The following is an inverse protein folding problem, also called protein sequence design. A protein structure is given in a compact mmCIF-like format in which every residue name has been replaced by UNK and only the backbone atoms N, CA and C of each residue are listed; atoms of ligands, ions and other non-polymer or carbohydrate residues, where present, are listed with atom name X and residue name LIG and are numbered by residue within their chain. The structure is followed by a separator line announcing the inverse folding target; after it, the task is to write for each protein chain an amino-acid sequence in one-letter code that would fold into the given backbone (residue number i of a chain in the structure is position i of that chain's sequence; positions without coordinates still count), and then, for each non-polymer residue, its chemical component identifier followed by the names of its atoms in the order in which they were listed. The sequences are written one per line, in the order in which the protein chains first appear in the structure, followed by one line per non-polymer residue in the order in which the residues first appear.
data_IF_196510952436
#
_entry.id   IF_196510952436
#
_cell.length_a   1.000
_cell.length_b   1.000
_cell.length_c   1.000
_cell.angle_alpha   90.00
_cell.angle_beta   90.00
_cell.angle_gamma   90.00
#
_symmetry.space_group_name_H-M   'P 1'
#
loop_
_entity.id
_entity.type
_entity.pdbx_description
1 polymer ?
#
# COMPACT_ATOMS: atom_id res chain seq x y z
N UNK A 1 -18.62 17.29 2.24
CA UNK A 1 -17.42 16.60 3.32
C UNK A 1 -17.08 17.98 4.57
N UNK A 2 -16.78 18.73 3.86
CA UNK A 2 -16.35 19.78 4.60
C UNK A 2 -17.36 20.53 5.89
N UNK A 3 -18.62 20.89 5.23
CA UNK A 3 -19.65 21.19 5.89
C UNK A 3 -20.64 20.07 6.99
N UNK A 4 -20.08 18.94 6.51
CA UNK A 4 -20.76 17.59 7.11
C UNK A 4 -19.52 17.24 8.16
N UNK A 5 -18.59 17.95 8.16
CA UNK A 5 -17.17 17.22 9.34
C UNK A 5 -17.04 15.88 8.62
N UNK A 6 -17.06 15.40 7.34
CA UNK A 6 -16.64 14.06 7.01
C UNK A 6 -15.38 13.45 6.87
N UNK A 7 -14.79 12.79 7.51
CA UNK A 7 -13.75 12.46 6.69
C UNK A 7 -13.31 10.60 6.17
N UNK A 8 -14.60 10.15 5.85
CA UNK A 8 -14.46 9.31 5.15
C UNK A 8 -15.83 9.93 4.02
N UNK A 9 -16.06 9.32 2.74
CA UNK A 9 -15.02 8.84 2.43
C UNK A 9 -13.33 9.31 2.01
N UNK A 10 -12.15 8.93 2.17
CA UNK A 10 -11.17 9.56 2.08
C UNK A 10 -10.88 10.77 0.38
N UNK A 11 -10.91 12.14 0.77
CA UNK A 11 -10.75 13.20 -0.33
C UNK A 11 -9.31 13.14 -0.93
N UNK A 12 -8.78 13.06 -1.88
CA UNK A 12 -7.57 13.03 -2.58
C UNK A 12 -7.66 14.25 -3.56
N UNK A 13 -7.18 14.81 -3.30
CA UNK A 13 -6.36 16.56 -4.26
C UNK A 13 -5.05 15.93 -4.81
N UNK A 14 -5.30 16.04 -6.17
CA UNK A 14 -3.83 15.31 -6.97
C UNK A 14 -3.42 17.01 -7.47
N UNK A 15 -2.73 17.43 -7.10
CA UNK A 15 -2.00 19.27 -7.61
C UNK A 15 -0.84 18.54 -9.22
N UNK A 16 -0.89 19.51 -10.06
CA UNK A 16 -0.09 19.65 -11.15
C UNK A 16 0.46 21.41 -11.05
N UNK A 17 1.13 21.32 -11.85
CA UNK A 17 1.31 22.80 -12.35
C UNK A 17 -0.01 24.02 -13.24
N UNK A 18 -0.80 22.78 -13.42
CA UNK A 18 -2.17 23.32 -13.87
C UNK A 18 -3.11 23.68 -13.01
N UNK A 19 -3.01 23.56 -11.84
CA UNK A 19 -3.79 23.61 -10.85
C UNK A 19 -4.46 25.15 -10.30
N UNK A 20 -5.49 25.16 -10.67
CA UNK A 20 -5.98 26.56 -10.52
C UNK A 20 -5.66 27.16 -8.93
N UNK A 21 -5.06 27.94 -8.87
CA UNK A 21 -4.98 28.40 -7.39
C UNK A 21 -6.05 28.56 -6.35
N UNK A 22 -7.38 28.84 -7.02
CA UNK A 22 -8.56 29.48 -5.99
C UNK A 22 -8.95 27.86 -5.48
N UNK A 23 -8.21 26.75 -6.34
CA UNK A 23 -8.84 25.02 -6.07
C UNK A 23 -7.98 25.05 -5.05
N UNK A 24 -6.61 25.10 -5.00
CA UNK A 24 -5.43 24.23 -4.32
C UNK A 24 -5.56 25.43 -2.80
N UNK A 25 -6.15 27.04 -2.76
CA UNK A 25 -6.56 27.72 -1.46
C UNK A 25 -7.80 26.87 -0.84
N UNK A 26 -8.83 26.79 -1.90
CA UNK A 26 -9.95 25.88 -0.84
C UNK A 26 -9.45 24.55 -0.14
N UNK A 27 -9.21 23.67 -0.96
CA UNK A 27 -8.51 22.44 -0.63
C UNK A 27 -7.59 22.63 0.68
N UNK A 28 -6.45 23.91 0.91
CA UNK A 28 -5.49 23.99 2.03
C UNK A 28 -6.83 24.78 3.37
N UNK A 29 -7.96 25.64 3.16
CA UNK A 29 -8.17 25.99 3.87
C UNK A 29 -9.33 24.79 4.48
N UNK A 30 -9.65 23.78 3.62
CA UNK A 30 -10.13 22.78 4.83
C UNK A 30 -9.04 21.78 4.92
N UNK A 31 -7.89 21.89 4.89
CA UNK A 31 -7.20 20.68 5.67
C UNK A 31 -6.28 21.96 6.28
N UNK A 32 -6.75 22.74 6.87
CA UNK A 32 -6.41 23.99 8.06
C UNK A 32 -7.30 23.65 9.11
N UNK A 33 -8.56 22.94 9.09
CA UNK A 33 -9.65 22.80 10.03
C UNK A 33 -9.52 21.81 10.94
N UNK A 34 -8.34 20.67 10.30
CA UNK A 34 -7.67 19.95 11.08
C UNK A 34 -8.60 18.38 11.15
N UNK A 35 -9.40 18.34 10.24
CA UNK A 35 -10.00 17.20 9.65
C UNK A 35 -9.33 15.62 9.22
N UNK A 36 -8.01 16.26 8.90
CA UNK A 36 -7.30 15.17 8.15
C UNK A 36 -7.14 15.42 6.88
N UNK A 37 -7.95 15.78 6.40
CA UNK A 37 -8.48 15.66 4.74
C UNK A 37 -8.76 17.19 4.71
N UNK A 38 -8.61 16.96 2.74
CA UNK A 38 -8.16 16.10 1.89
C UNK A 38 -6.43 15.93 2.29
N UNK A 39 -6.04 14.51 1.49
CA UNK A 39 -4.97 14.42 1.30
C UNK A 39 -4.13 14.69 -0.12
N UNK A 40 -3.22 16.02 -0.18
CA UNK A 40 -2.41 15.91 -0.81
C UNK A 40 -1.15 15.07 -1.92
N UNK A 41 -1.50 15.19 -3.31
CA UNK A 41 -0.75 13.91 -4.64
C UNK A 41 -0.43 14.95 -5.14
N UNK A 42 1.01 14.65 -5.64
CA UNK A 42 1.81 15.20 -6.55
C UNK A 42 1.51 14.07 -7.90
N UNK A 43 0.70 14.67 -8.81
CA UNK A 43 0.46 14.61 -10.15
C UNK A 43 1.26 14.00 -10.74
N UNK A 44 3.06 14.70 -11.66
CA UNK A 44 3.53 14.18 -11.81
C UNK A 44 4.59 13.17 -11.16
N UNK A 45 5.08 12.99 -10.12
CA UNK A 45 5.98 12.24 -8.94
C UNK A 45 4.93 10.70 -9.42
N UNK A 46 3.44 10.63 -9.17
CA UNK A 46 2.55 9.36 -9.33
C UNK A 46 2.42 8.70 -10.89
N UNK A 47 2.62 9.89 -11.44
CA UNK A 47 2.78 9.28 -12.88
C UNK A 47 4.04 8.78 -13.10
N UNK A 48 5.03 9.47 -13.06
CA UNK A 48 6.13 9.09 -12.48
C UNK A 48 6.77 7.30 -12.22
N UNK A 49 6.18 7.31 -11.15
CA UNK A 49 5.87 5.96 -10.14
C UNK A 49 5.70 4.95 -10.94
N UNK A 50 4.17 5.17 -11.63
CA UNK A 50 3.53 3.92 -12.34
C UNK A 50 4.59 3.96 -13.34
N UNK A 51 5.15 5.11 -14.19
CA UNK A 51 5.76 4.53 -15.74
C UNK A 51 6.73 3.74 -15.16
N UNK A 52 7.46 3.97 -14.11
CA UNK A 52 8.83 2.77 -13.00
C UNK A 52 8.36 1.77 -12.86
N UNK A 53 7.17 1.68 -12.78
CA UNK A 53 6.32 0.73 -12.16
C UNK A 53 6.16 -0.48 -13.22
N UNK A 54 6.31 -0.16 -14.42
CA UNK A 54 6.21 -0.46 -15.97
C UNK A 54 5.18 -0.09 -16.48
N UNK A 55 4.18 0.42 -16.26
CA UNK A 55 2.92 0.83 -17.27
C UNK A 55 3.22 1.70 -17.83
N UNK A 56 2.41 1.79 -19.02
CA UNK A 56 2.43 2.92 -19.83
C UNK A 56 2.02 4.40 -19.35
N UNK A 57 2.97 5.13 -20.15
CA UNK A 57 2.48 6.55 -19.79
C UNK A 57 0.94 6.76 -20.41
N UNK A 58 0.22 6.73 -20.93
CA UNK A 58 -1.34 6.86 -20.93
C UNK A 58 -2.00 6.16 -19.79
N UNK A 59 -2.06 5.28 -19.32
CA UNK A 59 -2.56 4.35 -18.16
C UNK A 59 -1.85 5.34 -17.09
N UNK A 60 -0.69 5.29 -16.82
CA UNK A 60 -0.08 6.05 -15.73
C UNK A 60 -0.44 7.46 -15.55
N UNK A 61 -0.95 7.91 -16.23
CA UNK A 61 -1.86 9.94 -16.85
C UNK A 61 -3.23 9.36 -15.95
N UNK A 62 -3.62 8.60 -16.47
CA UNK A 62 -4.99 8.42 -15.73
C UNK A 62 -4.83 8.03 -14.68
N UNK A 63 -4.00 7.20 -14.20
CA UNK A 63 -4.21 6.74 -12.47
C UNK A 63 -4.10 7.94 -11.25
N UNK A 64 -3.59 7.52 -10.24
CA UNK A 64 -3.66 8.40 -9.32
C UNK A 64 -3.53 7.20 -8.11
N UNK A 65 -3.74 8.02 -6.27
CA UNK A 65 -3.89 7.56 -5.49
C UNK A 65 -5.40 7.04 -5.46
N UNK A 66 -6.04 5.58 -4.71
CA UNK A 66 -6.93 5.47 -4.19
C UNK A 66 -6.96 5.29 -2.81
N UNK A 67 -8.34 5.16 -2.36
CA UNK A 67 -8.24 4.59 -0.48
C UNK A 67 -7.55 5.76 0.21
N UNK A 68 -6.52 5.50 0.86
CA UNK A 68 -5.29 6.20 1.67
C UNK A 68 -4.07 6.92 0.53
N UNK A 69 -2.97 5.95 -0.11
CA UNK A 69 -1.79 6.50 -0.69
C UNK A 69 -1.64 5.41 -1.61
N UNK A 70 -2.41 4.25 -2.33
CA UNK A 70 -2.01 3.47 -3.19
C UNK A 70 -1.94 3.88 -4.36
N UNK A 71 -0.99 4.59 -4.94
CA UNK A 71 -0.74 4.53 -6.07
C UNK A 71 -0.87 3.72 -7.45
N UNK A 72 -2.07 4.05 -8.41
CA UNK A 72 -2.09 3.02 -9.31
C UNK A 72 -2.67 3.45 -10.80
N UNK A 73 -3.16 2.35 -11.95
CA UNK A 73 -3.56 2.85 -12.91
C UNK A 73 -5.39 2.43 -13.25
N UNK A 74 -5.93 3.40 -12.75
CA UNK A 74 -7.36 3.77 -12.12
C UNK A 74 -8.45 3.00 -13.62
N UNK A 75 -8.94 2.00 -13.39
CA UNK A 75 -9.77 0.92 -14.47
C UNK A 75 -8.81 -0.13 -15.06
N UNK A 76 -7.70 0.33 -15.11
CA UNK A 76 -6.10 -1.26 -15.89
C UNK A 76 -5.80 -1.53 -14.71
N UNK A 77 -5.66 -1.28 -13.46
CA UNK A 77 -5.36 -2.06 -12.63
C UNK A 77 -6.21 -3.16 -11.29
N UNK A 78 -5.86 -4.16 -11.40
CA UNK A 78 -6.37 -4.95 -9.81
C UNK A 78 -5.25 -4.54 -8.90
N UNK A 79 -6.24 -4.37 -7.68
CA UNK A 79 -5.17 -4.56 -6.49
C UNK A 79 -6.22 -5.27 -5.41
N UNK A 80 -5.32 -6.56 -5.33
CA UNK A 80 -5.04 -7.58 -4.65
C UNK A 80 -4.97 -7.37 -2.95
N UNK A 81 -5.52 -6.73 -1.94
CA UNK A 81 -5.09 -6.88 -0.81
C UNK A 81 -4.66 -7.79 -0.20
N UNK A 82 -3.70 -8.40 0.21
CA UNK A 82 -3.59 -9.59 1.12
C UNK A 82 -3.27 -9.43 2.37
N UNK A 83 -3.07 -8.59 2.87
CA UNK A 83 -3.10 -7.86 4.57
C UNK A 83 -1.85 -6.91 4.74
N UNK A 84 -1.97 -6.99 6.01
CA UNK A 84 -1.10 -5.55 6.71
C UNK A 84 0.59 -6.27 7.58
N UNK A 85 1.33 -5.29 7.19
CA UNK A 85 2.53 -5.36 7.85
C UNK A 85 3.00 -4.51 8.69
N UNK A 86 3.35 -5.30 9.91
CA UNK A 86 3.66 -3.99 11.57
C UNK A 86 5.02 -4.28 11.33
N UNK A 87 5.84 -2.92 10.63
CA UNK A 87 7.02 -2.72 11.28
C UNK A 87 7.15 -1.92 12.83
N UNK A 88 6.55 -1.90 13.48
CA UNK A 88 6.84 -1.55 15.03
C UNK A 88 6.91 -3.04 15.35
N UNK A 89 6.24 -3.90 15.05
CA UNK A 89 5.96 -5.23 15.98
C UNK A 89 7.37 -5.70 15.06
N UNK A 90 7.83 -5.88 14.18
CA UNK A 90 9.08 -6.00 13.66
C UNK A 90 10.47 -5.48 14.24
N UNK A 91 10.46 -4.22 14.84
CA UNK A 91 10.97 -3.42 16.02
C UNK A 91 10.99 -4.37 16.89
N UNK A 92 9.93 -4.28 17.10
CA UNK A 92 10.00 -4.94 18.81
C UNK A 92 10.70 -6.18 18.94
N UNK A 93 10.25 -7.32 17.90
CA UNK A 93 10.96 -8.23 17.85
C UNK A 93 12.66 -8.28 17.41
N UNK A 94 13.05 -7.66 16.58
CA UNK A 94 14.34 -7.21 17.19
C UNK A 94 15.53 -6.67 18.78
N UNK A 95 14.37 -5.89 19.39
CA UNK A 95 14.88 -5.83 20.73
C UNK A 95 14.52 -7.16 21.68
N UNK A 96 14.04 -7.94 21.39
CA UNK A 96 13.56 -9.04 21.95
C UNK A 96 14.30 -10.27 21.43
N UNK A 97 15.36 -10.07 20.21
CA UNK A 97 15.72 -11.36 20.02
C UNK A 97 14.92 -12.33 19.08
N UNK A 98 14.04 -11.42 18.19
CA UNK A 98 13.00 -12.44 17.83
C UNK A 98 11.90 -13.00 18.55
N UNK A 99 11.73 -13.06 19.65
CA UNK A 99 10.65 -13.46 21.03
C UNK A 99 9.71 -12.50 21.16
N UNK A 100 8.80 -13.21 20.95
CA UNK A 100 7.41 -12.45 20.74
C UNK A 100 6.58 -12.39 22.36
N UNK A 101 6.88 -11.64 22.96
CA UNK A 101 5.96 -11.45 24.70
C UNK A 101 4.95 -11.73 24.96
N UNK A 102 3.78 -10.62 23.72
CA UNK A 102 2.42 -11.19 23.93
C UNK A 102 2.03 -12.88 23.38
N UNK A 103 2.65 -13.86 22.53
CA UNK A 103 2.47 -14.45 22.25
C UNK A 103 3.15 -15.85 22.81
N UNK A 104 4.20 -15.42 23.66
CA UNK A 104 5.15 -15.95 24.25
C UNK A 104 5.70 -17.40 22.95
N UNK A 105 6.15 -17.04 21.92
CA UNK A 105 6.78 -17.77 21.00
C UNK A 105 8.14 -16.85 20.21
N UNK A 106 8.84 -17.45 19.66
CA UNK A 106 9.75 -16.99 18.88
C UNK A 106 9.32 -17.08 17.28
N UNK A 107 8.71 -15.80 17.28
CA UNK A 107 8.41 -15.32 16.08
C UNK A 107 9.58 -14.82 14.58
N UNK A 108 10.31 -14.29 15.45
CA UNK A 108 11.36 -13.71 14.85
C UNK A 108 13.00 -14.44 14.45
N UNK A 109 13.98 -14.19 13.96
CA UNK A 109 15.31 -14.40 14.25
C UNK A 109 15.50 -14.44 15.30
N UNK A 110 16.68 -14.90 15.67
CA UNK A 110 17.43 -14.78 17.15
C UNK A 110 18.78 -13.72 16.29
N UNK A 111 18.84 -12.38 16.80
CA UNK A 111 19.63 -11.41 16.16
C UNK A 111 20.55 -10.98 17.26
N UNK A 112 20.36 -11.15 18.21
CA UNK A 112 20.68 -10.26 19.68
C UNK A 112 19.39 -9.83 20.56
N UNK A 113 19.84 -9.32 22.07
CA UNK A 113 18.73 -8.64 23.19
C UNK A 113 19.19 -7.07 22.49
N UNK A 114 18.56 -5.59 23.25
CA UNK A 114 18.79 -4.55 22.88
C UNK A 114 20.03 -4.58 23.60
N UNK A 115 20.23 -4.88 25.10
CA UNK A 115 20.95 -4.60 26.05
C UNK A 115 22.77 -5.19 25.06
N UNK A 116 22.54 -6.00 24.05
CA UNK A 116 24.01 -6.45 23.88
C UNK A 116 24.73 -5.50 22.46
N UNK A 117 23.22 -4.80 22.07
CA UNK A 117 24.05 -3.61 20.73
C UNK A 117 25.01 -2.71 21.29
N UNK A 118 25.72 -2.23 20.52
CA UNK A 118 27.34 -1.71 21.11
C UNK A 118 26.92 -0.21 20.45
N UNK A 119 26.31 -0.28 18.85
CA UNK A 119 26.04 0.62 18.34
C UNK A 119 24.70 0.51 17.76
N UNK A 120 24.14 1.82 16.95
CA UNK A 120 23.26 1.86 16.16
C UNK A 120 22.96 1.35 14.61
N UNK A 121 24.28 0.85 14.30
CA UNK A 121 24.73 0.07 13.04
C UNK A 121 24.26 -1.07 13.30
N UNK A 122 24.83 -1.82 14.61
CA UNK A 122 24.58 -3.53 15.13
C UNK A 122 22.81 -3.04 15.24
N UNK A 123 22.60 -2.87 15.81
CA UNK A 123 21.07 -2.84 15.73
C UNK A 123 20.60 -2.72 14.64
N UNK A 124 20.53 -1.52 13.79
CA UNK A 124 20.24 -1.45 12.36
C UNK A 124 20.45 -2.74 11.39
N UNK A 125 21.46 -2.99 11.19
CA UNK A 125 21.58 -5.11 10.99
C UNK A 125 20.73 -5.91 11.41
N UNK A 126 20.61 -6.12 12.72
CA UNK A 126 19.77 -6.86 13.34
C UNK A 126 18.63 -6.35 12.48
N UNK A 127 17.55 -5.22 12.90
CA UNK A 127 16.30 -4.71 12.36
C UNK A 127 16.24 -5.53 10.77
N UNK A 128 17.14 -5.08 9.74
CA UNK A 128 16.83 -5.71 8.71
C UNK A 128 17.02 -7.01 8.49
N UNK A 129 17.61 -7.77 9.23
CA UNK A 129 17.50 -9.17 9.19
C UNK A 129 15.94 -9.47 9.48
N UNK A 130 15.92 -9.24 10.36
CA UNK A 130 14.52 -9.29 10.97
C UNK A 130 13.48 -9.18 10.26
N UNK A 131 13.38 -8.21 9.89
CA UNK A 131 12.41 -7.40 8.49
C UNK A 131 12.31 -8.15 7.31
N UNK A 132 13.75 -8.69 6.48
CA UNK A 132 13.74 -8.93 5.52
C UNK A 132 13.42 -10.54 5.37
N UNK A 133 13.40 -11.25 6.96
CA UNK A 133 12.77 -12.99 7.41
C UNK A 133 11.46 -12.04 7.12
N UNK A 134 10.44 -11.43 8.18
CA UNK A 134 9.15 -10.99 8.34
C UNK A 134 8.38 -10.99 6.21
N UNK A 135 9.26 -9.96 5.87
CA UNK A 135 9.10 -10.18 4.54
C UNK A 135 8.74 -11.04 3.59
N UNK A 136 10.00 -12.14 3.38
CA UNK A 136 10.37 -12.98 2.97
C UNK A 136 8.76 -14.07 3.19
N UNK A 137 8.77 -13.96 4.74
CA UNK A 137 7.38 -14.96 5.27
C UNK A 137 5.70 -14.29 4.48
N UNK A 138 5.87 -12.63 4.74
CA UNK A 138 4.81 -12.03 4.60
C UNK A 138 4.12 -12.24 2.51
N UNK A 139 5.63 -12.03 2.08
CA UNK A 139 5.36 -12.61 0.34
C UNK A 139 4.80 -13.76 -0.07
N UNK A 140 5.20 -14.62 0.92
CA UNK A 140 4.76 -16.26 0.64
C UNK A 140 3.62 -16.35 1.19
N UNK A 141 2.96 -16.15 2.39
CA UNK A 141 1.43 -15.63 2.76
C UNK A 141 0.28 -15.07 1.72
N UNK A 142 1.00 -13.83 1.78
CA UNK A 142 0.20 -13.36 0.07
C UNK A 142 -0.21 -13.67 -1.00
N UNK A 143 1.13 -15.11 -1.83
CA UNK A 143 0.99 -15.54 -2.26
C UNK A 143 0.18 -16.77 -2.74
N UNK A 144 -0.07 -17.01 -0.88
CA UNK A 144 -1.22 -17.74 -1.16
C UNK A 144 -2.68 -17.55 -1.16
N UNK A 145 -3.20 -16.15 -0.09
CA UNK A 145 -3.98 -15.54 -0.14
C UNK A 145 -4.55 -15.33 -1.31
N UNK A 146 -3.81 -14.49 -2.42
CA UNK A 146 -3.99 -14.42 -4.04
C UNK A 146 -4.42 -15.54 -4.48
N UNK A 147 -3.85 -16.53 -4.45
CA UNK A 147 -4.33 -17.71 -5.23
C UNK A 147 -5.80 -18.28 -4.89
N UNK A 148 -6.02 -18.16 -3.30
CA UNK A 148 -7.24 -18.68 -2.56
C UNK A 148 -8.64 -17.35 -3.10
N UNK A 149 -8.01 -16.06 -3.76
CA UNK A 149 -8.98 -15.31 -4.11
C UNK A 149 -9.09 -15.86 -5.14
N UNK A 150 -8.07 -15.87 -5.98
CA UNK A 150 -8.35 -16.09 -7.47
C UNK A 150 -9.08 -17.77 -7.52
N UNK A 151 -9.45 -18.41 -6.68
CA UNK A 151 -9.73 -19.65 -6.86
C UNK A 151 -11.30 -19.53 -5.83
N UNK A 152 -12.12 -18.84 -5.65
CA UNK A 152 -12.68 -19.14 -4.60
C UNK A 152 -13.64 -17.93 -4.18
N UNK A 153 -12.91 -16.85 -4.82
CA UNK A 153 -13.49 -15.22 -4.65
C UNK A 153 -13.99 -14.34 -5.92
N UNK A 154 -14.35 -15.10 -7.13
CA UNK A 154 -14.61 -14.08 -8.39
C UNK A 154 -15.37 -13.10 -7.75
N UNK A 155 -14.43 -12.12 -8.82
CA UNK A 155 -15.25 -10.81 -8.43
C UNK A 155 -15.84 -10.40 -9.80
N UNK A 156 -17.00 -9.96 -10.21
CA UNK A 156 -17.79 -10.10 -12.04
C UNK A 156 -18.00 -9.15 -11.96
N UNK A 157 -18.71 -8.15 -11.03
CA UNK A 157 -18.53 -6.43 -10.91
C UNK A 157 -17.37 -5.72 -11.21
N UNK A 158 -15.94 -5.77 -10.37
CA UNK A 158 -14.89 -5.55 -10.88
C UNK A 158 -14.19 -5.64 -12.38
N UNK A 159 -14.54 -7.02 -12.23
CA UNK A 159 -14.37 -7.47 -14.16
C UNK A 159 -14.75 -6.97 -14.88
N UNK A 160 -16.00 -6.58 -14.90
CA UNK A 160 -17.04 -5.72 -15.78
C UNK A 160 -16.41 -4.26 -16.29
N UNK A 161 -15.76 -3.84 -15.34
CA UNK A 161 -15.37 -2.58 -15.03
C UNK A 161 -13.95 -1.82 -15.16
N UNK A 162 -13.06 -3.35 -15.22
CA UNK A 162 -11.75 -3.53 -15.19
C UNK A 162 -11.39 -3.84 -17.02
N UNK A 163 -10.38 -2.75 -17.36
CA UNK A 163 -9.60 -3.28 -18.65
C UNK A 163 -9.39 -4.56 -19.00
N UNK A 164 -9.60 -5.08 -19.78
CA UNK A 164 -8.64 -6.23 -20.41
C UNK A 164 -9.52 -7.76 -19.47
N UNK A 165 -9.95 -7.85 -18.74
CA UNK A 165 -10.58 -8.81 -17.71
C UNK A 165 -11.48 -9.90 -18.43
N UNK A 166 -12.26 -8.93 -19.58
CA UNK A 166 -13.12 -9.20 -20.19
C UNK A 166 -12.78 -9.93 -21.33
N UNK A 167 -11.73 -9.47 -22.45
CA UNK A 167 -10.86 -9.69 -23.13
C UNK A 167 -9.64 -10.67 -22.93
N UNK A 168 -9.32 -11.06 -21.83
CA UNK A 168 -9.19 -12.35 -21.19
C UNK A 168 -9.24 -13.30 -20.61
N UNK A 169 -11.16 -13.32 -20.89
CA UNK A 169 -11.61 -14.15 -20.39
C UNK A 169 -11.33 -14.63 -18.55
N UNK A 170 -10.84 -13.90 -18.00
CA UNK A 170 -10.52 -13.67 -16.57
C UNK A 170 -10.70 -13.07 -15.78
N UNK A 171 -11.02 -13.30 -14.15
CA UNK A 171 -11.55 -12.48 -13.50
C UNK A 171 -10.64 -11.94 -12.97
N UNK A 172 -10.89 -10.62 -11.98
CA UNK A 172 -10.45 -9.44 -11.55
C UNK A 172 -9.33 -9.85 -10.41
N UNK A 173 -9.87 -11.26 -9.44
CA UNK A 173 -8.92 -11.99 -8.74
C UNK A 173 -7.97 -13.27 -9.55
N UNK A 174 -8.65 -13.22 -10.75
CA UNK A 174 -7.50 -14.00 -11.65
C UNK A 174 -6.57 -13.98 -12.52
N UNK A 175 -6.26 -12.58 -12.25
CA UNK A 175 -5.39 -11.63 -13.47
C UNK A 175 -5.77 -11.37 -14.35
N UNK A 176 -7.02 -11.11 -14.58
CA UNK A 176 -7.62 -10.65 -15.40
C UNK A 176 -7.03 -8.84 -16.06
N UNK A 177 -6.77 -8.37 -15.25
CA UNK A 177 -6.60 -7.06 -15.34
C UNK A 177 -5.27 -6.45 -16.42
N UNK A 178 -5.35 -5.50 -16.88
CA UNK A 178 -4.13 -5.09 -17.52
C UNK A 178 -2.81 -5.09 -16.42
N UNK A 179 -3.00 -4.55 -15.48
CA UNK A 179 -1.98 -4.79 -14.47
C UNK A 179 -2.56 -5.50 -13.18
N UNK A 180 -1.85 -6.26 -12.30
CA UNK A 180 -2.06 -7.06 -11.34
C UNK A 180 -0.91 -6.42 -10.08
N UNK A 181 -1.53 -5.97 -9.11
CA UNK A 181 -0.58 -5.33 -8.03
C UNK A 181 -1.42 -6.64 -6.85
N UNK A 182 -0.30 -6.91 -6.10
CA UNK A 182 -0.30 -8.00 -5.02
C UNK A 182 -0.08 -6.56 -3.63
N UNK A 183 -1.18 -6.24 -3.34
CA UNK A 183 -0.87 -4.75 -2.11
C UNK A 183 -0.87 -5.77 -1.09
N UNK A 184 0.10 -5.04 0.11
CA UNK A 184 0.52 -5.31 1.32
C UNK A 184 0.36 -3.48 1.63
N UNK A 185 -0.61 -3.29 2.97
CA UNK A 185 -0.51 -1.90 3.60
C UNK A 185 0.60 -2.45 4.64
N UNK A 186 1.38 -1.38 4.90
CA UNK A 186 2.77 -1.22 6.21
C UNK A 186 2.26 -0.10 6.59
N UNK A 187 2.10 -0.75 8.24
CA UNK A 187 1.23 0.17 9.48
C UNK A 187 2.94 0.56 10.00
N UNK A 188 2.81 1.78 10.12
CA UNK A 188 4.19 2.38 10.92
C UNK A 188 3.63 2.77 12.55
#
# INVERSE_FOLDING_TARGET
MDDMKLVQPNSNVTISKKTPARFLKRACEISRKGWGQPAFYNTEAQTMELVNAGKSLEDARRGGSSGCVETGAWGSEAYILTGYLNIPKVFQLTLYNGFDKESGKQLGLKTGEAKDFKSYDELWDAFQKQLKYIIDIKIRGNNVIEKLYAENMPAPCLSVVTNDCISNAKDYNAGGARYNTNLSLIHI
#
